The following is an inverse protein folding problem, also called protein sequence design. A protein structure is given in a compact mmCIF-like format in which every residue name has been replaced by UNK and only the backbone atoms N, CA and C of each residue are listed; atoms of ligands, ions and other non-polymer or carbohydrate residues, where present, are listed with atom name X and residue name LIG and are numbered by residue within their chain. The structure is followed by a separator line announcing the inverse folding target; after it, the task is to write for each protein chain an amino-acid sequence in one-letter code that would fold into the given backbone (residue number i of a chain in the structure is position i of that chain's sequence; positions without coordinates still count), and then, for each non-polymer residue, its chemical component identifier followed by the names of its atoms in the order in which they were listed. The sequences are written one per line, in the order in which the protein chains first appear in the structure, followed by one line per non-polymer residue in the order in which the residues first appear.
data_IF_760962635197
#
_entry.id   IF_760962635197
#
_cell.length_a   1.000
_cell.length_b   1.000
_cell.length_c   1.000
_cell.angle_alpha   90.00
_cell.angle_beta   90.00
_cell.angle_gamma   90.00
#
_symmetry.space_group_name_H-M   'P 1'
#
loop_
_entity.id
_entity.type
_entity.pdbx_description
1 polymer ?
#
# COMPACT_ATOMS: atom_id res chain seq x y z
N UNK A 1 77.14 -6.82 11.86
CA UNK A 1 76.89 -6.63 10.26
C UNK A 1 75.35 -6.78 9.95
N UNK A 2 74.67 -6.57 10.86
CA UNK A 2 73.42 -7.12 10.82
C UNK A 2 72.40 -6.43 10.76
N UNK A 3 72.29 -5.07 10.52
CA UNK A 3 71.03 -4.23 10.11
C UNK A 3 70.78 -4.08 8.37
N UNK A 4 71.82 -4.25 7.77
CA UNK A 4 71.72 -4.40 5.96
C UNK A 4 70.43 -5.42 5.87
N UNK A 5 70.70 -6.56 6.54
CA UNK A 5 70.23 -7.56 6.49
C UNK A 5 68.42 -7.59 6.51
N UNK A 6 68.46 -7.03 7.89
CA UNK A 6 67.39 -6.67 8.39
C UNK A 6 66.36 -5.63 7.23
N UNK A 7 67.19 -4.61 7.44
CA UNK A 7 66.47 -3.35 6.04
C UNK A 7 65.92 -3.93 4.84
N UNK A 8 66.72 -5.01 4.21
CA UNK A 8 66.11 -5.85 2.86
C UNK A 8 64.87 -6.61 3.16
N UNK A 9 64.86 -6.70 4.49
CA UNK A 9 63.91 -7.70 4.79
C UNK A 9 62.83 -6.60 4.65
N UNK A 10 62.62 -5.63 5.43
CA UNK A 10 61.83 -4.63 5.69
C UNK A 10 61.34 -3.83 4.45
N UNK A 11 62.53 -3.92 3.47
CA UNK A 11 61.98 -3.49 2.02
C UNK A 11 61.19 -4.36 1.53
N UNK A 12 61.56 -5.60 1.18
CA UNK A 12 60.99 -6.30 0.68
C UNK A 12 59.25 -6.74 1.08
N UNK A 13 59.07 -6.85 2.54
CA UNK A 13 57.78 -6.73 3.10
C UNK A 13 56.89 -5.70 2.92
N UNK A 14 57.68 -3.87 3.02
CA UNK A 14 56.98 -2.61 2.11
C UNK A 14 57.06 -3.26 0.69
N UNK A 15 57.53 -3.67 0.02
CA UNK A 15 57.46 -4.04 -1.45
C UNK A 15 56.14 -4.75 -1.72
N UNK A 16 55.96 -5.65 -0.82
CA UNK A 16 55.21 -6.97 -0.75
C UNK A 16 53.60 -6.62 -0.19
N UNK A 17 53.70 -5.50 0.54
CA UNK A 17 52.43 -4.80 1.41
C UNK A 17 51.65 -3.91 0.30
N UNK A 18 53.09 -2.73 -0.56
CA UNK A 18 52.15 -2.04 -1.38
C UNK A 18 51.51 -2.98 -2.38
N UNK A 19 52.45 -3.87 -3.14
CA UNK A 19 51.89 -4.45 -3.90
C UNK A 19 50.34 -5.64 -3.68
N UNK A 20 50.22 -5.84 -2.77
CA UNK A 20 49.19 -6.55 -2.09
C UNK A 20 47.75 -5.00 -1.75
N UNK A 21 48.14 -4.01 -1.52
CA UNK A 21 47.04 -2.97 -1.08
C UNK A 21 46.78 -2.42 -3.06
N UNK A 22 47.78 -2.42 -3.65
CA UNK A 22 47.52 -2.00 -5.32
C UNK A 22 46.57 -2.69 -5.58
N UNK A 23 46.99 -4.12 -5.69
CA UNK A 23 45.63 -5.23 -6.10
C UNK A 23 44.55 -4.96 -5.37
N UNK A 24 44.35 -4.70 -4.28
CA UNK A 24 42.90 -4.29 -3.22
C UNK A 24 42.12 -3.40 -3.98
N UNK A 25 43.28 -2.19 -4.26
CA UNK A 25 42.48 -1.01 -4.96
C UNK A 25 41.84 -1.18 -6.20
N UNK A 26 42.78 -2.14 -7.14
CA UNK A 26 42.44 -2.09 -8.08
C UNK A 26 40.80 -3.17 -8.10
N UNK A 27 40.71 -4.24 -7.41
CA UNK A 27 39.77 -4.73 -6.66
C UNK A 27 38.52 -3.72 -6.87
N UNK A 28 38.57 -3.38 -5.25
CA UNK A 28 37.77 -1.86 -4.82
C UNK A 28 37.28 -1.55 -6.29
N UNK A 29 38.38 -0.87 -6.77
CA UNK A 29 37.87 -0.15 -8.06
C UNK A 29 36.42 -0.48 -8.75
N UNK A 30 37.15 -1.96 -9.39
CA UNK A 30 36.33 -2.27 -10.18
C UNK A 30 35.04 -3.09 -9.68
N UNK A 31 34.88 -3.22 -8.48
CA UNK A 31 33.49 -3.85 -7.77
C UNK A 31 32.43 -2.56 -7.48
N UNK A 32 33.69 -1.46 -7.10
CA UNK A 32 32.66 -0.17 -6.93
C UNK A 32 32.02 0.47 -8.52
N UNK A 33 32.55 0.04 -9.43
CA UNK A 33 32.38 0.84 -10.85
C UNK A 33 31.32 -0.50 -10.97
N UNK A 34 31.49 -1.95 -11.25
CA UNK A 34 30.05 -2.39 -11.52
C UNK A 34 29.10 -2.16 -10.39
N UNK A 35 29.43 -2.24 -9.09
CA UNK A 35 27.73 -1.51 -8.56
C UNK A 35 27.20 -0.25 -8.95
N UNK A 36 27.95 0.41 -9.28
CA UNK A 36 27.88 1.53 -9.59
C UNK A 36 26.71 1.69 -11.30
N UNK A 37 27.51 1.23 -12.28
CA UNK A 37 26.80 0.57 -13.64
C UNK A 37 25.52 -0.25 -12.89
N UNK A 38 25.23 -1.17 -12.24
CA UNK A 38 23.98 -2.06 -11.74
C UNK A 38 22.95 -0.96 -10.95
N UNK A 39 23.33 -0.31 -10.17
CA UNK A 39 22.84 1.47 -9.26
C UNK A 39 22.30 1.73 -10.41
N UNK A 40 23.16 2.24 -11.59
CA UNK A 40 22.49 3.03 -12.96
C UNK A 40 21.39 2.37 -13.50
N UNK A 41 21.53 0.89 -14.10
CA UNK A 41 20.78 0.87 -14.47
C UNK A 41 19.38 0.33 -13.72
N UNK A 42 19.31 -0.17 -12.15
CA UNK A 42 17.92 -0.40 -11.73
C UNK A 42 17.52 1.15 -11.10
N UNK A 43 17.83 2.42 -11.61
CA UNK A 43 17.34 3.69 -11.35
C UNK A 43 16.86 3.96 -12.76
N UNK A 44 17.22 3.63 -13.81
CA UNK A 44 16.36 3.63 -14.95
C UNK A 44 15.35 2.76 -15.03
N UNK A 45 15.36 1.38 -14.96
CA UNK A 45 14.33 0.91 -14.80
C UNK A 45 13.15 0.83 -13.57
N UNK A 46 13.63 1.60 -12.56
CA UNK A 46 12.09 2.07 -11.40
C UNK A 46 11.69 3.52 -11.77
N UNK A 47 12.36 4.10 -12.64
CA UNK A 47 11.71 5.49 -13.47
C UNK A 47 11.42 4.91 -14.78
N UNK A 48 10.98 3.82 -15.20
CA UNK A 48 10.43 3.26 -16.24
C UNK A 48 9.05 3.25 -15.37
N UNK A 49 9.50 1.99 -14.41
CA UNK A 49 8.11 1.53 -13.65
C UNK A 49 7.31 2.64 -13.21
N UNK A 50 7.87 3.91 -12.57
CA UNK A 50 7.06 4.79 -12.01
C UNK A 50 6.74 5.66 -13.27
N UNK A 51 6.99 5.59 -14.22
CA UNK A 51 6.38 6.55 -15.73
C UNK A 51 5.48 5.64 -16.14
N UNK A 52 5.52 4.28 -15.72
CA UNK A 52 4.28 3.56 -16.50
C UNK A 52 2.95 3.50 -15.11
N UNK A 53 3.39 3.31 -14.44
CA UNK A 53 2.35 3.51 -12.78
C UNK A 53 1.99 5.35 -13.20
N UNK A 54 2.24 6.25 -13.15
CA UNK A 54 1.73 7.44 -13.76
C UNK A 54 1.10 7.22 -15.00
N UNK A 55 1.35 6.55 -15.53
CA UNK A 55 0.31 6.75 -16.83
C UNK A 55 -0.99 5.87 -16.34
N UNK A 56 -0.76 5.03 -16.09
CA UNK A 56 -1.92 4.05 -15.06
C UNK A 56 -2.80 4.88 -14.16
N UNK A 57 -2.37 5.33 -13.38
CA UNK A 57 -3.16 6.18 -12.73
C UNK A 57 -3.75 7.37 -13.60
N UNK A 58 -3.22 7.90 -14.49
CA UNK A 58 -3.42 9.06 -15.36
C UNK A 58 -5.08 7.95 -15.98
N UNK A 59 -4.89 7.33 -16.83
CA UNK A 59 -6.19 6.14 -17.30
C UNK A 59 -7.13 5.95 -16.67
N UNK A 60 -6.62 5.20 -15.01
CA UNK A 60 -7.77 4.76 -13.93
C UNK A 60 -8.56 6.88 -13.89
N UNK A 61 -7.89 7.54 -13.36
CA UNK A 61 -8.58 8.90 -13.12
C UNK A 61 -9.55 9.35 -14.17
N UNK A 62 -9.03 9.39 -15.24
CA UNK A 62 -9.76 9.17 -16.39
C UNK A 62 -11.29 8.33 -16.89
N UNK A 63 -10.85 7.29 -16.34
CA UNK A 63 -12.15 6.40 -16.63
C UNK A 63 -13.20 6.59 -15.38
N UNK A 64 -12.84 7.06 -14.32
CA UNK A 64 -13.46 6.99 -13.02
C UNK A 64 -14.46 8.70 -13.39
N UNK A 65 -13.58 9.45 -13.81
CA UNK A 65 -14.31 11.11 -14.23
C UNK A 65 -15.26 10.60 -15.25
N UNK A 66 -15.10 9.96 -16.42
CA UNK A 66 -16.50 9.36 -17.19
C UNK A 66 -17.30 8.61 -16.55
N UNK A 67 -16.77 7.53 -15.62
CA UNK A 67 -18.26 6.63 -14.85
C UNK A 67 -19.15 7.86 -14.00
N UNK A 68 -18.05 9.14 -13.54
CA UNK A 68 -18.98 9.90 -12.36
C UNK A 68 -19.88 10.23 -13.68
N UNK A 69 -19.64 11.22 -14.44
CA UNK A 69 -20.54 11.87 -15.92
C UNK A 69 -21.48 10.96 -16.04
N UNK A 70 -21.50 9.71 -16.62
CA UNK A 70 -22.35 8.68 -16.96
C UNK A 70 -23.35 8.44 -15.77
N UNK A 71 -23.10 8.17 -14.30
CA UNK A 71 -24.17 8.32 -13.14
C UNK A 71 -24.37 9.37 -13.53
N UNK A 72 -24.15 10.50 -13.30
CA UNK A 72 -25.21 12.22 -13.22
C UNK A 72 -25.81 12.19 -14.23
N UNK A 73 -25.54 11.55 -16.01
CA UNK A 73 -26.57 11.55 -16.71
C UNK A 73 -27.58 10.83 -16.29
N UNK A 74 -27.06 9.34 -15.79
CA UNK A 74 -28.71 8.48 -15.61
C UNK A 74 -29.07 8.99 -14.39
N UNK A 75 -28.71 9.37 -13.56
CA UNK A 75 -30.09 10.03 -12.51
C UNK A 75 -30.28 11.24 -13.04
N UNK A 76 -29.85 12.47 -13.83
CA UNK A 76 -31.21 13.18 -14.24
C UNK A 76 -32.18 12.39 -15.36
N UNK A 77 -31.84 11.46 -15.87
CA UNK A 77 -32.59 10.68 -16.50
C UNK A 77 -33.80 9.29 -15.78
N UNK A 78 -33.43 9.63 -14.60
CA UNK A 78 -34.36 8.95 -13.46
C UNK A 78 -35.33 9.59 -13.04
N UNK A 79 -34.74 10.99 -12.88
CA UNK A 79 -35.57 12.20 -12.12
C UNK A 79 -36.25 12.25 -13.34
N UNK A 80 -36.07 12.90 -14.28
CA UNK A 80 -37.10 13.15 -15.66
C UNK A 80 -37.93 12.43 -15.77
N UNK A 81 -37.94 10.93 -15.97
CA UNK A 81 -38.70 9.78 -16.13
C UNK A 81 -39.65 10.05 -14.21
N UNK A 82 -39.20 9.62 -13.18
CA UNK A 82 -39.53 9.62 -11.94
C UNK A 82 -40.84 11.09 -12.06
N UNK A 83 -40.39 12.35 -12.13
CA UNK A 83 -41.49 13.37 -12.77
C UNK A 83 -42.52 13.68 -13.76
N UNK A 84 -42.11 12.62 -15.20
CA UNK A 84 -43.08 12.49 -15.97
C UNK A 84 -44.06 11.61 -15.22
N UNK A 85 -43.40 10.50 -14.34
CA UNK A 85 -44.85 9.69 -13.91
C UNK A 85 -45.82 10.33 -13.10
N UNK A 86 -44.84 10.85 -12.42
CA UNK A 86 -45.82 12.12 -11.51
C UNK A 86 -46.74 12.68 -11.73
N UNK A 87 -46.40 13.31 -12.90
CA UNK A 87 -47.10 13.59 -13.92
C UNK A 87 -48.36 12.94 -14.46
N UNK A 88 -48.29 12.01 -14.66
CA UNK A 88 -49.14 11.26 -15.17
C UNK A 88 -50.49 10.57 -14.15
N UNK A 89 -49.31 10.07 -12.93
CA UNK A 89 -50.22 9.65 -12.04
C UNK A 89 -51.25 11.07 -11.32
N UNK A 90 -50.97 12.03 -11.46
CA UNK A 90 -51.56 13.85 -11.69
C UNK A 90 -53.07 13.35 -12.46
N UNK A 91 -52.64 13.07 -13.75
CA UNK A 91 -53.50 13.27 -14.42
C UNK A 91 -54.47 12.34 -14.23
N UNK A 92 -54.08 10.96 -14.13
CA UNK A 92 -55.06 10.17 -14.23
C UNK A 92 -55.78 10.10 -12.74
N UNK A 93 -55.07 10.69 -11.63
CA UNK A 93 -56.05 10.79 -10.27
C UNK A 93 -57.21 12.11 -10.11
N UNK A 94 -56.66 13.07 -11.39
CA UNK A 94 -57.56 14.25 -11.60
C UNK A 94 -58.53 14.20 -13.26
N UNK A 95 -58.44 12.81 -13.62
CA UNK A 95 -59.41 12.20 -14.81
C UNK A 95 -60.84 12.79 -13.85
N UNK A 96 -61.50 13.71 -14.56
CA UNK A 96 -62.99 12.88 -13.94
C UNK A 96 -63.48 11.75 -15.03
N UNK A 97 -63.79 10.63 -14.25
CA UNK A 97 -64.13 9.65 -14.71
C UNK A 97 -66.06 10.49 -14.44
N UNK A 98 -67.13 10.12 -15.19
CA UNK A 98 -67.35 8.74 -15.64
C UNK A 98 -67.47 9.04 -17.20
N UNK A 99 -66.18 7.93 -17.83
CA UNK A 99 -66.77 7.13 -18.96
C UNK A 99 -66.71 5.74 -18.66
N UNK A 100 -67.71 4.72 -18.40
CA UNK A 100 -67.81 3.47 -18.53
C UNK A 100 -67.60 3.36 -20.07
N UNK A 101 -66.46 2.93 -20.86
CA UNK A 101 -66.33 2.55 -22.23
C UNK A 101 -66.44 1.23 -21.70
N UNK A 102 -67.18 0.11 -21.80
CA UNK A 102 -67.20 -1.08 -21.96
C UNK A 102 -66.27 -1.88 -22.16
N UNK A 103 -65.43 -2.72 -21.44
CA UNK A 103 -64.07 -3.12 -22.12
C UNK A 103 -64.78 -4.32 -23.28
N UNK A 104 -64.33 -4.72 -24.45
CA UNK A 104 -64.68 -5.63 -25.24
C UNK A 104 -64.37 -7.10 -24.28
N UNK A 105 -64.88 -7.91 -23.93
CA UNK A 105 -64.55 -9.02 -23.19
C UNK A 105 -63.07 -9.67 -24.09
N UNK A 106 -61.91 -9.89 -24.12
CA UNK A 106 -61.26 -10.54 -24.53
C UNK A 106 -61.66 -12.25 -23.77
N UNK A 107 -62.93 -11.92 -24.70
CA UNK A 107 -62.89 -13.59 -24.86
C UNK A 107 -61.97 -14.34 -25.94
N UNK A 108 -60.39 -14.30 -25.46
CA UNK A 108 -60.05 -15.47 -26.19
C UNK A 108 -59.14 -15.99 -25.59
N UNK A 109 -59.12 -16.96 -25.26
CA UNK A 109 -57.70 -17.92 -24.98
C UNK A 109 -57.47 -18.72 -25.86
N UNK A 110 -56.33 -18.21 -25.60
CA UNK A 110 -54.79 -18.77 -26.24
C UNK A 110 -53.38 -19.13 -25.65
N UNK A 111 -53.68 -20.37 -25.27
CA UNK A 111 -52.48 -20.79 -24.80
C UNK A 111 -51.02 -19.86 -25.20
N UNK A 112 -50.38 -19.43 -24.18
CA UNK A 112 -48.98 -19.46 -24.41
C UNK A 112 -48.23 -19.95 -22.84
N UNK A 113 -48.64 -21.47 -22.97
CA UNK A 113 -47.33 -22.56 -22.34
C UNK A 113 -46.08 -22.11 -23.47
N UNK A 114 -45.50 -21.04 -22.70
CA UNK A 114 -44.07 -20.78 -23.19
C UNK A 114 -42.88 -20.66 -22.03
N UNK A 115 -42.77 -21.52 -20.96
CA UNK A 115 -41.49 -22.05 -20.75
C UNK A 115 -40.60 -21.24 -20.01
N UNK A 116 -41.24 -20.52 -18.65
CA UNK A 116 -40.00 -20.18 -17.85
C UNK A 116 -38.91 -20.29 -18.05
N UNK A 117 -37.60 -19.99 -18.17
CA UNK A 117 -36.31 -19.91 -18.08
C UNK A 117 -35.56 -20.72 -16.39
N UNK A 118 -35.81 -21.64 -16.44
CA UNK A 118 -35.57 -21.74 -14.89
C UNK A 118 -34.23 -21.45 -14.69
N UNK A 119 -34.48 -20.47 -13.16
CA UNK A 119 -33.35 -19.74 -12.50
C UNK A 119 -32.46 -20.55 -12.06
N UNK A 120 -31.51 -21.43 -12.20
CA UNK A 120 -30.67 -22.41 -11.61
C UNK A 120 -30.34 -21.79 -10.63
N UNK A 121 -30.49 -21.73 -9.47
CA UNK A 121 -29.50 -21.09 -8.33
C UNK A 121 -28.51 -21.90 -8.40
N UNK A 122 -27.78 -21.18 -8.73
CA UNK A 122 -25.72 -21.31 -8.28
C UNK A 122 -26.01 -20.99 -6.38
N UNK A 123 -25.78 -22.52 -5.88
CA UNK A 123 -25.58 -22.46 -4.51
C UNK A 123 -24.07 -22.14 -4.30
N UNK A 124 -23.73 -20.51 -4.16
CA UNK A 124 -22.67 -19.59 -3.36
C UNK A 124 -22.49 -20.87 -2.24
N UNK A 125 -21.47 -21.60 -1.98
CA UNK A 125 -20.98 -22.08 -0.90
C UNK A 125 -20.19 -20.93 -0.07
N UNK A 126 -21.16 -19.86 0.59
CA UNK A 126 -20.34 -19.19 1.55
C UNK A 126 -19.86 -20.28 2.69
N UNK A 127 -18.49 -20.33 2.50
CA UNK A 127 -17.63 -21.19 3.92
C UNK A 127 -17.94 -19.87 5.25
N UNK A 128 -18.46 -20.85 6.04
CA UNK A 128 -19.02 -20.05 7.33
C UNK A 128 -17.65 -19.53 7.97
N UNK A 129 -17.65 -17.84 7.99
CA UNK A 129 -16.74 -17.32 8.79
C UNK A 129 -17.18 -17.35 10.12
N UNK A 130 -17.12 -18.27 10.94
CA UNK A 130 -17.54 -17.39 12.47
C UNK A 130 -16.80 -16.57 13.52
N UNK A 131 -17.47 -15.55 13.53
CA UNK A 131 -17.15 -14.67 14.43
C UNK A 131 -16.02 -14.60 15.23
N UNK A 132 -15.14 -14.57 15.17
CA UNK A 132 -13.93 -14.36 16.37
C UNK A 132 -14.04 -13.60 17.52
N UNK A 133 -14.66 -13.32 18.55
CA UNK A 133 -14.87 -12.71 19.19
C UNK A 133 -13.93 -12.81 20.04
N UNK A 134 -12.89 -11.80 20.18
CA UNK A 134 -11.99 -11.56 21.01
C UNK A 134 -12.05 -10.97 22.32
N UNK A 135 -12.22 -11.69 23.32
CA UNK A 135 -13.05 -10.97 24.39
C UNK A 135 -11.67 -10.33 24.46
N UNK A 136 -11.90 -8.64 24.81
CA UNK A 136 -11.13 -7.91 25.74
C UNK A 136 -10.85 -8.59 27.10
N UNK A 137 -9.84 -8.61 28.00
CA UNK A 137 -9.75 -8.95 29.27
C UNK A 137 -9.93 -7.14 30.05
N UNK A 138 -10.74 -7.27 30.38
CA UNK A 138 -10.55 -5.66 31.28
C UNK A 138 -10.08 -6.84 32.08
N UNK A 139 -8.40 -6.06 33.33
CA UNK A 139 -7.85 -6.39 34.34
C UNK A 139 -7.95 -4.80 34.79
N UNK A 140 -8.45 -5.00 35.74
CA UNK A 140 -8.75 -3.96 36.76
C UNK A 140 -7.50 -3.00 37.29
N UNK A 141 -7.19 -1.63 37.55
CA UNK A 141 -6.47 -1.13 38.20
C UNK A 141 -6.29 -1.54 39.41
N UNK A 142 -5.29 -2.04 40.33
CA UNK A 142 -5.11 -1.17 41.60
C UNK A 142 -4.06 -0.42 41.82
N UNK A 143 -4.32 0.90 42.14
CA UNK A 143 -3.76 1.59 43.20
C UNK A 143 -2.06 1.55 43.16
N UNK A 144 -1.84 2.81 43.26
CA UNK A 144 -0.67 3.92 43.59
C UNK A 144 0.31 3.19 44.74
N UNK A 145 1.61 3.37 43.94
CA UNK A 145 2.60 2.83 45.12
C UNK A 145 4.05 3.61 44.45
N UNK A 146 5.15 4.40 45.21
CA UNK A 146 5.66 5.11 44.91
C UNK A 146 7.40 4.58 44.31
N UNK A 147 8.42 4.93 43.74
CA UNK A 147 9.01 4.66 43.43
C UNK A 147 10.46 4.80 44.08
N UNK A 148 11.82 3.99 44.12
CA UNK A 148 13.07 3.61 44.04
C UNK A 148 13.65 2.91 43.03
N UNK A 149 14.31 3.69 42.37
CA UNK A 149 15.95 4.04 42.41
C UNK A 149 16.74 2.95 41.63
N UNK A 150 18.17 3.26 40.88
CA UNK A 150 18.84 2.59 39.96
C UNK A 150 20.41 1.69 40.73
N UNK A 151 20.18 0.85 40.29
CA UNK A 151 21.32 0.05 40.14
C UNK A 151 21.43 -1.52 39.53
N UNK A 152 21.40 -1.81 38.06
CA UNK A 152 22.71 -2.97 38.21
C UNK A 152 22.42 -3.08 36.47
N UNK A 153 23.76 -2.91 36.15
CA UNK A 153 23.67 -3.68 34.87
C UNK A 153 23.83 -5.08 34.88
N UNK A 154 23.48 -5.67 34.06
CA UNK A 154 23.36 -7.42 33.94
C UNK A 154 22.71 -7.61 32.28
N UNK A 155 23.39 -7.60 31.08
CA UNK A 155 23.75 -8.53 30.19
C UNK A 155 22.31 -9.02 29.59
N UNK A 156 21.80 -8.19 28.58
CA UNK A 156 20.72 -9.23 27.47
C UNK A 156 21.16 -9.21 26.18
N UNK A 157 22.09 -10.19 26.17
CA UNK A 157 22.83 -11.06 24.94
C UNK A 157 20.94 -11.59 24.38
N UNK A 158 20.80 -10.20 23.29
CA UNK A 158 19.05 -11.21 22.90
C UNK A 158 20.06 -11.16 21.10
N UNK A 159 19.53 -12.25 20.71
CA UNK A 159 20.07 -12.46 19.23
C UNK A 159 19.23 -11.42 18.15
N UNK A 160 19.79 -11.15 17.24
CA UNK A 160 19.48 -10.45 16.25
C UNK A 160 17.73 -11.35 15.71
N UNK A 161 16.98 -10.50 16.08
CA UNK A 161 15.36 -11.01 15.25
C UNK A 161 15.61 -11.06 13.57
N UNK A 162 15.69 -12.42 12.76
CA UNK A 162 15.94 -12.96 11.79
C UNK A 162 15.35 -11.92 10.43
N UNK A 163 14.78 -10.55 10.41
CA UNK A 163 13.94 -9.86 9.97
C UNK A 163 14.72 -8.90 9.40
N UNK A 164 15.67 -8.46 10.32
CA UNK A 164 16.50 -7.38 8.96
C UNK A 164 15.94 -5.83 9.42
N UNK A 165 14.82 -5.73 9.61
CA UNK A 165 13.85 -4.62 9.73
C UNK A 165 14.36 -3.22 10.58
N UNK A 166 15.21 -2.41 10.47
CA UNK A 166 15.52 -1.60 11.26
C UNK A 166 14.25 -0.75 11.18
N UNK A 167 14.51 -0.43 13.00
CA UNK A 167 13.02 0.26 13.71
C UNK A 167 13.68 1.64 12.76
N UNK A 168 12.74 2.11 12.08
CA UNK A 168 12.29 3.51 11.93
C UNK A 168 12.64 4.54 12.82
N UNK A 169 11.83 3.71 14.26
CA UNK A 169 11.05 5.45 15.16
C UNK A 169 12.98 5.23 15.82
N UNK A 170 13.70 4.26 16.01
CA UNK A 170 14.85 3.89 16.50
C UNK A 170 15.75 4.98 15.69
N UNK A 171 16.03 4.80 14.48
CA UNK A 171 16.69 5.11 13.58
C UNK A 171 15.91 7.06 13.39
N UNK A 172 15.38 7.32 13.63
CA UNK A 172 14.69 8.73 14.15
C UNK A 172 15.22 9.23 15.56
N UNK A 173 15.31 7.85 16.34
CA UNK A 173 15.52 8.65 18.04
C UNK A 173 17.58 8.76 17.44
N UNK A 174 17.97 7.72 17.28
CA UNK A 174 19.64 8.20 17.21
C UNK A 174 19.75 9.31 16.25
N UNK A 175 19.39 9.46 15.00
CA UNK A 175 19.64 11.34 14.11
C UNK A 175 18.92 11.92 15.19
N UNK A 176 18.29 12.09 15.96
CA UNK A 176 17.92 12.92 16.68
C UNK A 176 18.93 13.28 17.68
N UNK A 177 18.95 12.27 18.33
CA UNK A 177 20.21 12.53 19.52
C UNK A 177 21.63 13.00 18.57
N UNK A 178 21.63 12.24 17.47
CA UNK A 178 23.57 12.96 16.72
C UNK A 178 22.84 14.53 16.29
N UNK A 179 21.98 15.02 15.94
CA UNK A 179 21.53 15.92 15.64
C UNK A 179 21.35 17.11 17.07
N UNK A 180 21.27 16.75 17.67
CA UNK A 180 20.99 17.63 18.71
C UNK A 180 22.06 17.63 19.30
N UNK A 181 23.30 17.08 19.30
CA UNK A 181 25.30 17.36 19.56
C UNK A 181 25.76 18.00 18.21
N UNK A 182 25.13 18.13 17.44
CA UNK A 182 25.64 19.26 15.95
C UNK A 182 24.85 20.58 16.43
N UNK A 183 24.73 20.67 17.59
CA UNK A 183 25.52 22.35 17.81
C UNK A 183 26.31 23.60 16.54
N UNK A 184 26.09 23.56 15.68
CA UNK A 184 26.56 24.13 14.83
C UNK A 184 26.71 25.58 15.28
N UNK A 185 28.30 26.33 15.07
CA UNK A 185 28.69 27.43 15.33
C UNK A 185 27.70 28.53 14.78
N UNK A 186 26.81 29.39 15.41
CA UNK A 186 26.28 30.43 14.29
C UNK A 186 27.03 31.15 14.38
N UNK A 187 27.53 31.03 12.41
CA UNK A 187 28.31 32.16 12.44
C UNK A 187 27.55 33.18 11.99
N UNK A 188 28.05 34.65 12.51
CA UNK A 188 27.63 35.81 12.67
C UNK A 188 28.68 36.43 11.88
#
# INVERSE_FOLDING_TARGET
MSDASTDDKIERLVRSVLEAVDLRLADVRHELQTSNKESDRRILELQQELHDLALRIDRLDSAQRRGAADADRTEQQLIELRSGLARLQQRTSTSPSPVTTELPRLNDHRDITAELPTLERATIKLASFEPVTTQVPLVEAPAVAAPPSPESASAVTDPPDENGQIDVDQLAALLNERLSHLDLPRSG
#
